data_IF_239634468854
#
_entry.id   IF_239634468854
#
_cell.length_a   1.000
_cell.length_b   1.000
_cell.length_c   1.000
_cell.angle_alpha   90.00
_cell.angle_beta   90.00
_cell.angle_gamma   90.00
#
_symmetry.space_group_name_H-M   'P 1'
#
loop_
_entity.id
_entity.type
_entity.pdbx_description
1 polymer ?
#
# COMPACT_ATOMS: atom_id res chain seq x y z
N UNK A 1 -27.49 59.08 -62.48
CA UNK A 1 -26.86 57.41 -62.97
C UNK A 1 -26.64 57.19 -61.47
N UNK A 2 -27.48 56.52 -61.22
CA UNK A 2 -27.38 55.33 -59.84
C UNK A 2 -26.38 54.40 -60.15
N UNK A 3 -25.72 54.09 -58.74
CA UNK A 3 -24.59 53.17 -59.06
C UNK A 3 -25.26 51.89 -57.72
N UNK A 4 -26.02 50.83 -57.58
CA UNK A 4 -25.97 50.23 -56.45
C UNK A 4 -25.28 49.14 -56.05
N UNK A 5 -24.42 49.40 -55.28
CA UNK A 5 -23.70 48.48 -54.47
C UNK A 5 -24.31 47.34 -53.44
N UNK A 6 -24.18 46.37 -53.93
CA UNK A 6 -25.00 45.28 -52.96
C UNK A 6 -24.05 45.07 -52.55
N UNK A 7 -24.63 44.81 -51.06
CA UNK A 7 -23.27 44.48 -49.81
C UNK A 7 -23.70 42.67 -49.63
N UNK A 8 -22.39 41.90 -49.86
CA UNK A 8 -22.74 40.26 -49.12
C UNK A 8 -22.49 39.97 -48.28
N UNK A 9 -23.47 39.52 -47.32
CA UNK A 9 -23.51 39.24 -46.17
C UNK A 9 -22.43 37.95 -45.78
N UNK A 10 -21.81 37.80 -45.56
CA UNK A 10 -20.87 36.85 -44.61
C UNK A 10 -21.59 36.52 -43.56
N UNK A 11 -21.70 35.06 -44.38
CA UNK A 11 -22.53 34.18 -42.96
C UNK A 11 -21.43 33.01 -42.07
N UNK A 12 -21.46 33.69 -40.83
CA UNK A 12 -20.32 32.81 -40.32
C UNK A 12 -21.12 31.76 -39.55
N UNK A 13 -20.57 30.82 -39.80
CA UNK A 13 -21.27 29.46 -39.22
C UNK A 13 -20.09 29.22 -38.34
N UNK A 14 -20.57 29.25 -36.85
CA UNK A 14 -19.94 28.93 -36.01
C UNK A 14 -19.79 27.48 -35.58
N UNK A 15 -18.71 26.98 -35.98
CA UNK A 15 -18.57 25.54 -35.43
C UNK A 15 -18.62 25.41 -33.84
N UNK A 16 -19.22 24.32 -33.78
CA UNK A 16 -19.49 24.09 -32.37
C UNK A 16 -18.55 22.61 -31.94
N UNK A 17 -17.24 23.16 -31.34
CA UNK A 17 -16.55 22.01 -30.97
C UNK A 17 -17.13 21.79 -29.79
N UNK A 18 -17.90 19.95 -29.71
CA UNK A 18 -18.35 19.46 -28.42
C UNK A 18 -16.72 18.54 -27.96
N UNK A 19 -17.08 19.57 -26.83
CA UNK A 19 -15.87 18.65 -26.16
C UNK A 19 -16.22 17.18 -24.70
N UNK A 20 -16.16 16.39 -25.69
CA UNK A 20 -16.44 15.15 -24.93
C UNK A 20 -15.89 14.74 -24.35
N UNK A 21 -16.26 15.26 -22.79
CA UNK A 21 -15.37 14.94 -21.44
C UNK A 21 -15.41 12.99 -21.34
N UNK A 22 -14.55 12.82 -21.30
CA UNK A 22 -14.17 11.00 -20.76
C UNK A 22 -14.06 11.11 -19.32
N UNK A 23 -15.17 10.79 -19.04
CA UNK A 23 -15.15 10.78 -17.61
C UNK A 23 -14.14 9.01 -17.15
N UNK A 24 -13.49 9.44 -17.03
CA UNK A 24 -12.16 8.15 -16.91
C UNK A 24 -13.19 7.16 -15.16
N UNK A 25 -13.91 6.77 -14.99
CA UNK A 25 -13.65 6.08 -13.90
C UNK A 25 -13.06 5.26 -13.70
N UNK A 26 -12.04 5.82 -12.20
CA UNK A 26 -10.87 5.12 -11.79
C UNK A 26 -11.41 3.89 -11.10
N UNK A 27 -11.24 3.07 -11.68
CA UNK A 27 -11.38 1.95 -10.28
C UNK A 27 -10.07 2.41 -8.97
N UNK A 28 -10.31 2.63 -7.90
CA UNK A 28 -9.36 3.13 -6.85
C UNK A 28 -9.05 1.61 -6.02
N UNK A 29 -7.88 1.13 -7.00
CA UNK A 29 -6.84 0.23 -6.63
C UNK A 29 -6.08 1.53 -5.93
N UNK A 30 -5.76 1.25 -4.77
CA UNK A 30 -5.11 2.34 -3.84
C UNK A 30 -3.56 1.81 -4.49
N UNK A 31 -2.52 2.73 -4.92
CA UNK A 31 -1.38 2.02 -5.71
C UNK A 31 -0.56 1.99 -4.15
N UNK A 32 0.27 1.01 -4.27
CA UNK A 32 1.09 0.65 -3.08
C UNK A 32 1.94 1.67 -2.73
N UNK A 33 2.02 1.68 -1.16
CA UNK A 33 3.54 2.77 -0.98
C UNK A 33 4.58 1.98 -1.37
N UNK A 34 5.29 2.84 -1.86
CA UNK A 34 6.80 2.87 -2.23
C UNK A 34 7.16 1.92 -1.07
N UNK A 35 7.74 0.83 -0.52
CA UNK A 35 8.57 0.01 -0.20
C UNK A 35 10.20 1.05 0.44
N UNK A 36 10.21 1.40 2.20
CA UNK A 36 11.94 1.92 2.56
C UNK A 36 12.02 1.07 3.76
N UNK A 37 12.50 0.15 3.09
CA UNK A 37 13.74 -0.56 3.97
C UNK A 37 14.63 -0.16 4.89
N UNK A 38 15.40 1.07 4.45
CA UNK A 38 16.65 1.91 4.94
C UNK A 38 15.58 2.58 6.12
N UNK A 39 14.60 3.04 5.98
CA UNK A 39 13.98 3.52 7.19
C UNK A 39 13.73 2.44 8.46
N UNK A 40 13.54 1.75 8.13
CA UNK A 40 13.08 0.29 9.25
C UNK A 40 14.72 0.25 9.60
N UNK A 41 15.29 -0.38 8.82
CA UNK A 41 17.09 -0.77 8.95
C UNK A 41 17.50 1.03 10.13
N UNK A 42 17.27 2.43 10.14
CA UNK A 42 17.42 3.17 10.90
C UNK A 42 16.75 3.19 12.41
N UNK A 43 15.26 2.69 12.25
CA UNK A 43 14.68 2.46 13.38
C UNK A 43 15.26 1.43 14.18
N UNK A 44 15.39 0.30 13.87
CA UNK A 44 15.81 -0.99 14.62
C UNK A 44 17.82 -0.38 15.15
N UNK A 45 18.49 0.15 14.49
CA UNK A 45 19.88 0.16 14.79
C UNK A 45 19.45 1.95 16.28
N UNK A 46 18.79 2.37 15.93
CA UNK A 46 18.37 3.74 17.15
C UNK A 46 17.42 2.95 18.21
N UNK A 47 17.06 1.88 18.26
CA UNK A 47 15.94 1.36 19.16
C UNK A 47 14.64 2.01 19.32
N UNK A 48 14.20 2.62 18.08
CA UNK A 48 12.78 3.61 18.04
C UNK A 48 11.63 2.24 17.59
N UNK A 49 10.59 2.64 18.70
CA UNK A 49 9.32 1.76 18.24
C UNK A 49 8.05 3.22 17.91
N UNK A 50 6.97 2.47 17.76
CA UNK A 50 5.81 3.33 17.58
C UNK A 50 5.74 4.19 16.44
N UNK A 51 6.58 3.37 14.89
CA UNK A 51 6.79 3.68 13.83
C UNK A 51 6.00 3.26 12.55
N UNK A 52 5.67 4.30 11.85
CA UNK A 52 4.63 3.51 10.38
C UNK A 52 5.85 3.10 9.56
N UNK A 53 5.65 1.64 9.35
CA UNK A 53 6.78 1.68 8.21
C UNK A 53 6.37 0.36 6.49
N UNK A 54 6.82 0.42 6.22
CA UNK A 54 6.71 0.15 4.55
C UNK A 54 7.79 -0.49 3.87
N UNK A 55 8.06 -2.15 4.42
CA UNK A 55 8.85 -2.95 3.61
C UNK A 55 8.76 -3.69 2.75
N UNK A 56 9.42 -4.39 2.01
CA UNK A 56 9.65 -5.46 1.07
C UNK A 56 10.66 -6.29 1.41
N UNK A 57 10.13 -7.62 1.23
CA UNK A 57 11.18 -8.45 1.97
C UNK A 57 11.21 -10.08 1.46
N UNK A 58 11.97 -10.70 1.79
CA UNK A 58 11.27 -12.50 1.16
C UNK A 58 10.80 -13.29 2.72
N UNK A 59 9.92 -13.86 2.33
CA UNK A 59 9.42 -14.64 3.15
C UNK A 59 10.21 -15.61 3.80
N UNK A 60 11.07 -15.84 4.67
CA UNK A 60 11.54 -16.96 5.45
C UNK A 60 11.27 -18.39 6.16
N UNK A 61 10.12 -18.36 6.29
CA UNK A 61 9.20 -18.55 7.76
C UNK A 61 8.17 -18.41 7.95
N UNK A 62 7.12 -19.15 7.72
CA UNK A 62 5.56 -19.10 8.42
C UNK A 62 5.13 -19.49 9.41
N UNK A 63 5.07 -19.19 10.74
CA UNK A 63 4.98 -19.40 12.29
C UNK A 63 3.59 -19.79 12.70
N UNK A 64 2.57 -20.05 12.14
CA UNK A 64 1.58 -19.99 12.07
C UNK A 64 0.61 -19.35 12.62
N UNK A 65 -0.03 -19.78 13.38
CA UNK A 65 -1.69 -18.41 13.94
C UNK A 65 -1.37 -19.05 15.22
N UNK A 66 -1.84 -18.06 16.28
CA UNK A 66 -1.74 -18.02 18.19
C UNK A 66 -3.29 -16.92 18.05
N UNK A 67 -4.08 -16.85 18.97
CA UNK A 67 -4.77 -16.12 19.68
C UNK A 67 -3.93 -15.25 20.63
N UNK A 68 -4.25 -13.98 20.57
CA UNK A 68 -3.64 -12.84 21.33
C UNK A 68 -5.38 -12.32 21.91
N UNK A 69 -4.51 -10.95 22.29
CA UNK A 69 -5.73 -10.43 22.96
C UNK A 69 -6.62 -9.67 21.72
N UNK A 70 -6.68 -9.50 20.33
CA UNK A 70 -7.19 -8.77 19.73
C UNK A 70 -7.41 -9.60 18.42
N UNK A 71 -7.72 -11.36 18.79
CA UNK A 71 -8.07 -12.20 18.08
C UNK A 71 -6.94 -13.07 17.55
N UNK A 72 -7.30 -13.47 16.17
CA UNK A 72 -6.13 -14.44 16.34
C UNK A 72 -5.13 -13.87 14.72
N UNK A 73 -4.69 -14.16 15.50
CA UNK A 73 -2.81 -13.86 14.20
C UNK A 73 -2.03 -14.62 13.65
N UNK A 74 -1.71 -14.16 12.78
CA UNK A 74 -1.02 -15.31 12.10
C UNK A 74 0.68 -14.50 11.68
N UNK A 75 1.61 -15.11 12.31
CA UNK A 75 2.89 -14.52 12.01
C UNK A 75 4.12 -15.46 11.26
N UNK A 76 4.89 -14.85 10.49
CA UNK A 76 6.21 -15.24 9.98
C UNK A 76 7.13 -13.90 9.54
N UNK A 77 8.19 -14.63 9.49
CA UNK A 77 9.20 -14.16 9.04
C UNK A 77 10.17 -13.18 7.56
N UNK A 78 9.92 -12.44 7.77
CA UNK A 78 10.47 -11.34 6.94
C UNK A 78 11.78 -10.98 6.62
N UNK A 79 12.76 -11.15 5.72
CA UNK A 79 13.98 -11.47 5.54
C UNK A 79 13.99 -9.66 4.51
N UNK A 80 15.04 -9.02 4.96
CA UNK A 80 15.59 -7.65 4.40
C UNK A 80 17.08 -8.12 4.33
N UNK A 81 17.24 -7.69 2.61
CA UNK A 81 18.60 -8.06 2.33
C UNK A 81 19.48 -6.81 1.52
N UNK A 82 18.52 -5.56 1.08
CA UNK A 82 18.22 -4.48 1.26
C UNK A 82 18.93 -3.29 1.79
N UNK A 83 19.86 -2.69 1.99
CA UNK A 83 20.03 -1.43 3.03
C UNK A 83 20.27 -2.15 4.50
N UNK A 84 19.98 -3.73 4.70
CA UNK A 84 20.79 -4.02 5.62
C UNK A 84 20.15 -5.50 5.91
N UNK A 85 21.06 -6.46 6.43
CA UNK A 85 20.45 -7.38 6.60
C UNK A 85 19.98 -7.34 8.00
N UNK A 86 18.42 -7.51 7.52
CA UNK A 86 17.57 -7.82 8.96
C UNK A 86 16.52 -8.57 8.79
N UNK A 87 15.93 -9.20 10.19
CA UNK A 87 15.25 -10.19 10.27
C UNK A 87 13.92 -9.55 10.79
N UNK A 88 12.64 -9.23 10.24
CA UNK A 88 11.39 -9.27 11.02
C UNK A 88 10.25 -9.82 10.69
N UNK A 89 9.58 -10.15 12.15
CA UNK A 89 8.91 -10.70 12.56
C UNK A 89 7.53 -9.59 12.24
N UNK A 90 6.81 -10.38 11.35
CA UNK A 90 5.55 -9.95 10.90
C UNK A 90 4.61 -10.24 11.40
N UNK A 91 2.92 -9.62 12.24
CA UNK A 91 1.76 -9.99 12.75
C UNK A 91 0.76 -9.60 12.05
N UNK A 92 0.07 -10.33 11.38
CA UNK A 92 -1.50 -9.96 10.49
C UNK A 92 -2.43 -10.93 11.59
N UNK A 93 -3.45 -9.59 11.75
CA UNK A 93 -4.70 -10.51 12.27
C UNK A 93 -5.61 -11.16 11.41
N UNK A 94 -5.41 -12.31 11.56
CA UNK A 94 -6.74 -12.85 10.23
C UNK A 94 -8.00 -12.93 10.83
N UNK A 95 -8.76 -12.67 11.87
CA UNK A 95 -9.90 -12.39 11.86
C UNK A 95 -10.32 -10.69 11.10
N UNK A 96 -9.66 -10.21 10.92
CA UNK A 96 -9.63 -8.79 9.65
C UNK A 96 -9.22 -9.01 8.33
N UNK A 97 -8.06 -9.74 8.15
CA UNK A 97 -7.44 -10.32 6.67
C UNK A 97 -7.96 -11.25 5.97
N UNK A 98 -8.45 -11.69 6.65
CA UNK A 98 -8.64 -13.46 6.38
C UNK A 98 -7.11 -14.25 6.44
N UNK A 99 -7.19 -15.43 6.56
CA UNK A 99 -5.65 -16.07 6.36
C UNK A 99 -4.81 -15.47 5.00
N UNK A 100 -3.48 -14.65 5.10
CA UNK A 100 -2.77 -14.69 3.83
C UNK A 100 -1.59 -16.09 3.72
N UNK A 101 -1.57 -16.13 2.09
CA UNK A 101 -1.22 -17.90 1.69
C UNK A 101 0.27 -17.59 1.27
N UNK A 102 0.81 -17.43 2.26
CA UNK A 102 2.45 -17.57 2.65
C UNK A 102 3.21 -18.63 2.32
N UNK A 103 4.40 -18.74 1.44
CA UNK A 103 5.24 -19.27 1.02
C UNK A 103 6.79 -19.02 1.33
N UNK A 104 7.77 -20.04 2.07
CA UNK A 104 9.13 -19.44 2.15
C UNK A 104 9.33 -18.94 0.62
N UNK A 105 10.57 -17.69 0.33
CA UNK A 105 10.78 -17.47 -0.98
C UNK A 105 9.91 -16.42 -1.59
N UNK A 106 8.76 -16.21 -1.13
CA UNK A 106 8.13 -15.32 -2.11
C UNK A 106 8.72 -13.80 -1.44
N UNK A 107 8.54 -12.87 -2.54
CA UNK A 107 8.48 -11.33 -1.92
C UNK A 107 7.33 -10.92 -1.88
N UNK A 108 7.07 -10.01 -0.48
CA UNK A 108 6.16 -9.33 -0.07
C UNK A 108 6.42 -7.99 0.44
N UNK A 109 5.80 -6.90 0.09
CA UNK A 109 5.32 -5.79 0.62
C UNK A 109 4.33 -5.38 1.87
N UNK A 110 5.07 -5.13 2.78
CA UNK A 110 4.19 -5.04 4.05
C UNK A 110 3.92 -3.64 4.92
N UNK A 111 2.71 -3.17 4.93
CA UNK A 111 2.56 -1.74 5.59
C UNK A 111 2.33 -1.85 6.80
N UNK A 112 2.54 -1.21 8.25
CA UNK A 112 2.27 -1.44 9.86
C UNK A 112 2.71 -0.68 10.79
N UNK A 113 2.76 -1.08 11.88
CA UNK A 113 3.62 -0.25 12.78
C UNK A 113 4.93 -1.43 13.13
N UNK A 114 5.96 -0.94 13.04
CA UNK A 114 7.33 -1.27 13.56
C UNK A 114 7.35 -1.14 15.18
N UNK A 115 7.73 -1.90 15.82
CA UNK A 115 8.45 -1.90 17.28
C UNK A 115 9.70 -2.47 17.05
N UNK A 116 10.37 -2.07 17.62
CA UNK A 116 11.98 -2.19 18.31
C UNK A 116 11.59 -3.67 19.63
N UNK A 117 12.41 -4.95 18.91
CA UNK A 117 12.38 -6.42 19.36
C UNK A 117 13.73 -7.08 19.79
N UNK A 118 14.29 -7.94 20.29
CA UNK A 118 15.69 -8.38 20.38
C UNK A 118 15.84 -9.32 19.48
N UNK A 119 15.58 -9.36 17.89
CA UNK A 119 15.65 -10.22 17.20
C UNK A 119 15.53 -9.85 15.66
N UNK A 120 15.26 -8.46 15.45
CA UNK A 120 14.97 -7.57 14.56
C UNK A 120 13.80 -6.65 14.11
N UNK A 121 13.17 -6.57 15.06
CA UNK A 121 11.68 -6.10 15.29
C UNK A 121 10.66 -6.32 14.72
N UNK A 122 9.74 -6.44 15.04
CA UNK A 122 8.03 -6.85 14.77
C UNK A 122 7.81 -5.48 14.04
N UNK A 123 6.90 -5.95 13.00
CA UNK A 123 5.68 -5.22 12.36
C UNK A 123 4.10 -5.51 12.37
N UNK A 124 3.77 -5.12 13.27
CA UNK A 124 2.01 -5.57 13.55
C UNK A 124 1.23 -4.06 12.81
N UNK A 125 -0.01 -4.31 13.17
CA UNK A 125 -1.02 -3.55 12.99
C UNK A 125 -1.37 -3.37 11.10
N UNK A 126 -1.21 -4.57 10.60
CA UNK A 126 -0.69 -4.80 9.20
C UNK A 126 -2.62 -5.04 8.57
N UNK A 127 -3.26 -4.07 8.60
CA UNK A 127 -4.61 -4.66 8.59
C UNK A 127 -5.35 -2.93 8.30
N UNK A 128 -6.48 -3.01 7.83
CA UNK A 128 -6.95 -1.66 8.00
C UNK A 128 -7.63 -1.80 9.61
N UNK A 129 -8.00 -0.77 10.12
CA UNK A 129 -8.34 -0.09 11.15
C UNK A 129 -9.88 0.29 11.46
N UNK A 130 -11.04 -0.20 11.52
CA UNK A 130 -12.01 0.11 11.36
C UNK A 130 -12.52 0.82 12.75
N UNK A 131 -12.14 1.11 13.26
CA UNK A 131 -12.23 1.61 14.18
C UNK A 131 -11.30 2.89 14.42
N UNK A 132 -10.03 3.56 13.44
CA UNK A 132 -9.67 4.62 13.70
C UNK A 132 -8.29 4.54 14.82
N UNK A 133 -8.18 3.40 15.14
CA UNK A 133 -7.33 3.78 16.28
C UNK A 133 -5.93 3.94 15.97
N UNK A 134 -5.70 3.17 14.46
CA UNK A 134 -4.20 3.26 14.22
C UNK A 134 -3.96 3.21 12.62
N UNK A 135 -2.84 3.51 11.44
CA UNK A 135 -2.80 4.01 10.54
C UNK A 135 -3.10 2.66 9.75
N UNK A 136 -3.89 2.66 8.64
CA UNK A 136 -4.17 1.45 7.94
C UNK A 136 -2.92 0.64 7.09
N UNK A 137 -2.72 -0.77 8.06
CA UNK A 137 -1.94 -1.31 7.22
C UNK A 137 -2.20 -2.52 6.27
N UNK A 138 -1.21 -3.24 6.15
CA UNK A 138 -1.42 -4.12 4.74
C UNK A 138 -0.52 -5.21 4.18
N UNK A 139 -0.67 -6.70 4.43
CA UNK A 139 0.38 -7.34 3.39
C UNK A 139 -0.14 -7.75 2.24
N UNK A 140 0.71 -7.24 1.23
CA UNK A 140 -0.02 -7.12 -0.11
C UNK A 140 1.32 -8.50 -0.90
N UNK A 141 0.83 -9.51 -1.06
CA UNK A 141 1.43 -10.94 -1.85
C UNK A 141 0.72 -11.70 -3.06
N UNK A 142 1.30 -11.49 -3.73
CA UNK A 142 0.77 -12.46 -5.32
C UNK A 142 0.00 -10.96 -5.89
N UNK A 143 0.04 -9.82 -5.28
CA UNK A 143 -0.67 -8.98 -6.50
C UNK A 143 -1.98 -8.52 -5.60
N UNK A 144 -2.38 -9.09 -4.62
CA UNK A 144 -3.20 -9.10 -3.52
C UNK A 144 -3.21 -8.12 -2.09
N UNK A 145 -3.98 -7.05 -2.15
CA UNK A 145 -3.29 -6.73 -0.08
C UNK A 145 -4.69 -7.81 0.07
N UNK A 146 -4.13 -7.74 1.64
CA UNK A 146 -4.96 -8.60 2.60
C UNK A 146 -4.74 -7.47 3.93
N UNK A 147 -5.46 -6.61 3.83
CA UNK A 147 -6.03 -5.58 4.68
C UNK A 147 -7.84 -5.21 5.31
#
# INVERSE_FOLDING_TARGET
>A
MAVHRRAAALRHRALALAVALLASTGCGGGVAEKPDNAHVCALYASGTSDAEAVVQGTVVGVLGTRNGPSGEHEGFLLKLTQQCDLMLRIETNVDITGPVPLRAGETVTVKGQFEDDPGGGVIHWTHRDPRGRHVNGYVLADGKYYE
#
